data_IF_192806141153
#
_entry.id   IF_192806141153
#
_cell.length_a   1.000
_cell.length_b   1.000
_cell.length_c   1.000
_cell.angle_alpha   90.00
_cell.angle_beta   90.00
_cell.angle_gamma   90.00
#
_symmetry.space_group_name_H-M   'P 1'
#
loop_
_entity.id
_entity.type
_entity.pdbx_description
1 polymer ?
#
# COMPACT_ATOMS: atom_id res chain seq x y z
N UNK A 1 2.52 -9.76 19.30
CA UNK A 1 1.32 -8.88 18.92
C UNK A 1 1.79 -7.13 18.47
N UNK A 2 1.80 -6.96 17.23
CA UNK A 2 2.12 -6.09 17.00
C UNK A 2 1.07 -4.87 17.48
N UNK A 3 1.65 -3.52 17.63
CA UNK A 3 0.47 -2.61 18.40
C UNK A 3 0.05 -1.66 16.65
N UNK A 4 -1.23 -1.00 17.80
CA UNK A 4 -1.48 0.20 16.33
C UNK A 4 -0.80 1.22 15.93
N UNK A 5 0.39 1.27 17.55
CA UNK A 5 1.35 2.69 16.71
C UNK A 5 2.53 2.31 15.79
N UNK A 6 2.85 0.74 15.84
CA UNK A 6 3.76 0.40 14.68
C UNK A 6 2.89 0.31 13.43
N UNK A 7 1.69 0.02 13.56
CA UNK A 7 0.72 -0.11 11.87
C UNK A 7 0.99 1.89 11.37
N UNK A 8 0.54 2.67 12.58
CA UNK A 8 0.42 3.73 12.44
C UNK A 8 2.29 4.46 11.39
N UNK A 9 2.84 3.97 12.64
CA UNK A 9 4.45 4.19 11.83
C UNK A 9 4.46 3.76 10.74
N UNK A 10 4.84 2.37 10.01
CA UNK A 10 4.60 1.88 9.25
C UNK A 10 3.60 2.90 7.87
N UNK A 11 2.52 3.12 8.11
CA UNK A 11 1.72 4.23 6.96
C UNK A 11 2.81 5.61 6.64
N UNK A 12 3.20 6.30 8.05
CA UNK A 12 3.91 7.14 7.74
C UNK A 12 5.40 6.78 6.47
N UNK A 13 5.62 5.54 6.95
CA UNK A 13 7.01 5.63 6.24
C UNK A 13 6.46 5.09 4.72
N UNK A 14 5.19 4.41 4.17
CA UNK A 14 5.19 4.24 3.38
C UNK A 14 4.84 5.66 2.72
N UNK A 15 4.01 6.07 3.20
CA UNK A 15 3.77 7.76 2.65
C UNK A 15 4.89 8.82 2.16
N UNK A 16 5.74 8.31 3.25
CA UNK A 16 7.19 9.27 2.93
C UNK A 16 7.79 8.68 1.56
N UNK A 17 8.10 7.67 1.75
CA UNK A 17 8.59 6.92 0.30
C UNK A 17 7.58 7.06 -0.89
N UNK A 18 6.29 7.35 -0.77
CA UNK A 18 5.46 7.68 -2.17
C UNK A 18 5.97 9.24 -2.28
N UNK A 19 6.16 10.19 -1.42
CA UNK A 19 6.24 11.56 -1.79
C UNK A 19 7.56 11.39 -2.74
N UNK A 20 8.78 10.72 -2.18
CA UNK A 20 10.35 10.54 -2.84
C UNK A 20 9.90 9.73 -4.15
N UNK A 21 8.91 8.53 -4.48
CA UNK A 21 8.57 8.15 -5.75
C UNK A 21 7.64 8.82 -6.52
N UNK A 22 7.23 9.65 -5.89
CA UNK A 22 6.29 10.73 -7.17
C UNK A 22 7.55 11.65 -8.19
N UNK A 23 8.59 11.92 -6.96
CA UNK A 23 9.42 13.21 -7.48
C UNK A 23 9.97 12.43 -8.80
N UNK A 24 10.59 10.94 -8.45
CA UNK A 24 11.24 10.32 -9.40
C UNK A 24 10.92 10.07 -10.83
N UNK A 25 9.34 9.83 -10.43
CA UNK A 25 8.48 8.97 -11.64
C UNK A 25 8.44 10.13 -12.26
N UNK A 26 8.17 11.43 -11.99
CA UNK A 26 8.10 12.98 -12.96
C UNK A 26 9.42 13.40 -13.73
N UNK A 27 10.76 12.75 -13.03
CA UNK A 27 11.58 13.09 -14.20
C UNK A 27 11.94 11.66 -15.01
N UNK A 28 12.12 11.86 -16.41
CA UNK A 28 11.71 11.12 -17.67
C UNK A 28 13.42 10.80 -17.62
N UNK A 29 13.93 11.32 -17.42
CA UNK A 29 15.81 10.40 -17.47
C UNK A 29 15.75 8.94 -16.43
N UNK A 30 14.71 9.01 -15.67
CA UNK A 30 14.42 8.36 -14.70
C UNK A 30 13.70 6.97 -14.90
N UNK A 31 13.48 6.61 -15.94
CA UNK A 31 12.72 5.98 -16.42
C UNK A 31 13.74 4.61 -16.75
N UNK A 32 13.12 3.17 -15.90
CA UNK A 32 13.80 1.90 -16.43
C UNK A 32 15.30 2.55 -15.52
N UNK A 33 15.29 3.47 -15.07
CA UNK A 33 16.88 3.26 -14.02
C UNK A 33 16.99 2.22 -12.82
N UNK A 34 17.94 1.31 -13.13
CA UNK A 34 17.83 0.63 -12.08
C UNK A 34 18.01 0.66 -11.01
N UNK A 35 18.53 1.75 -9.93
CA UNK A 35 18.65 2.41 -9.07
C UNK A 35 16.95 2.68 -8.66
N UNK A 36 15.89 3.53 -9.52
CA UNK A 36 14.55 3.58 -9.71
C UNK A 36 13.67 2.29 -8.87
N UNK A 37 13.82 1.56 -10.32
CA UNK A 37 13.52 -0.27 -9.68
C UNK A 37 13.54 -0.64 -8.54
N UNK A 38 14.90 -0.62 -8.05
CA UNK A 38 15.41 -1.37 -6.67
C UNK A 38 14.30 -0.43 -5.72
N UNK A 39 14.55 0.93 -5.72
CA UNK A 39 13.71 2.06 -4.67
C UNK A 39 11.80 0.99 -4.91
N UNK A 40 11.26 1.18 -5.78
CA UNK A 40 10.23 0.61 -6.26
C UNK A 40 10.16 -0.59 -5.82
N UNK A 41 11.04 -1.83 -5.80
CA UNK A 41 10.80 -3.14 -5.06
C UNK A 41 10.49 -2.78 -3.75
N UNK A 42 11.98 -2.29 -3.01
CA UNK A 42 12.03 -1.82 -1.71
C UNK A 42 10.34 -1.27 -0.85
N UNK A 43 10.02 -0.52 -2.23
CA UNK A 43 8.29 0.19 -1.33
C UNK A 43 7.67 -1.16 -1.93
N UNK A 44 7.32 -1.49 -2.91
CA UNK A 44 6.55 -2.94 -2.95
C UNK A 44 6.98 -3.99 -1.21
N UNK A 45 7.86 -4.33 -1.21
CA UNK A 45 8.44 -4.55 0.12
C UNK A 45 7.37 -4.65 0.90
N UNK A 46 7.74 -3.22 1.27
CA UNK A 46 7.35 -2.38 2.76
C UNK A 46 5.56 -2.52 2.50
N UNK A 47 5.05 -2.23 1.32
CA UNK A 47 3.44 -2.39 1.42
C UNK A 47 3.10 -3.97 1.92
N UNK A 48 3.63 -4.83 1.20
CA UNK A 48 3.37 -6.66 0.81
C UNK A 48 3.66 -6.91 2.47
N UNK A 49 5.17 -6.48 3.34
CA UNK A 49 4.91 -6.54 4.31
C UNK A 49 4.16 -5.68 5.66
N UNK A 50 3.25 -4.85 4.97
CA UNK A 50 2.15 -4.20 6.08
C UNK A 50 1.09 -4.62 5.63
N UNK A 51 0.52 -4.71 4.37
CA UNK A 51 -0.38 -5.80 4.23
C UNK A 51 -0.45 -6.75 5.02
N UNK A 52 0.69 -7.87 4.88
CA UNK A 52 0.76 -9.29 5.79
C UNK A 52 0.49 -8.84 7.43
N UNK A 53 0.87 -7.65 7.87
CA UNK A 53 1.11 -8.02 9.30
C UNK A 53 -0.49 -6.99 9.80
N UNK A 54 -1.79 -6.57 8.69
CA UNK A 54 -2.65 -6.22 8.71
C UNK A 54 -3.44 -7.24 8.77
N UNK A 55 -3.05 -8.28 7.99
CA UNK A 55 -4.29 -9.37 8.08
C UNK A 55 -3.85 -10.41 9.22
N UNK A 56 -2.37 -10.08 9.84
CA UNK A 56 -2.26 -11.30 10.85
C UNK A 56 -3.25 -10.30 12.48
N UNK A 57 -2.83 -8.96 12.18
CA UNK A 57 -3.24 -7.97 13.76
C UNK A 57 -4.46 -7.99 14.08
N UNK A 58 -5.02 -7.09 14.35
CA UNK A 58 -5.99 -6.79 15.69
C UNK A 58 -7.30 -6.28 14.34
N UNK A 59 -7.23 -6.06 13.09
CA UNK A 59 -7.96 -5.80 12.04
C UNK A 59 -9.25 -7.50 11.62
N UNK A 60 -8.80 -8.22 12.24
CA UNK A 60 -9.30 -9.58 11.89
C UNK A 60 -10.12 -9.92 13.04
N UNK A 61 -9.74 -8.81 14.28
CA UNK A 61 -10.90 -8.62 15.67
C UNK A 61 -11.96 -8.09 15.19
N UNK A 62 -11.64 -6.62 14.68
CA UNK A 62 -12.90 -6.14 13.84
C UNK A 62 -13.63 -6.84 12.84
N UNK A 63 -12.83 -7.60 12.06
CA UNK A 63 -13.73 -8.19 11.13
C UNK A 63 -14.62 -9.52 11.80
N UNK A 64 -14.67 -9.39 12.64
CA UNK A 64 -15.21 -10.73 13.68
C UNK A 64 -16.41 -9.97 14.86
N UNK A 65 -16.54 -8.40 14.67
CA UNK A 65 -17.20 -7.76 15.43
C UNK A 65 -19.05 -8.07 15.27
N UNK A 66 -19.52 -7.76 16.72
CA UNK A 66 -21.02 -8.16 16.84
C UNK A 66 -22.04 -6.89 15.91
N UNK A 67 -21.25 -5.98 15.74
CA UNK A 67 -22.43 -4.61 15.06
C UNK A 67 -21.79 -5.11 13.67
N UNK A 68 -22.72 -5.43 12.49
CA UNK A 68 -22.48 -5.86 11.06
C UNK A 68 -21.72 -4.64 10.49
N UNK A 69 -22.10 -3.29 10.78
CA UNK A 69 -21.30 -2.18 9.93
C UNK A 69 -20.33 -2.02 10.09
N UNK A 70 -19.34 -2.36 11.22
CA UNK A 70 -18.10 -2.54 11.99
C UNK A 70 -17.63 -3.62 10.96
N UNK A 71 -18.19 -4.85 11.17
CA UNK A 71 -17.38 -5.82 10.53
C UNK A 71 -17.15 -6.02 8.85
N UNK A 72 -18.20 -5.34 8.74
CA UNK A 72 -18.32 -5.21 6.84
C UNK A 72 -17.15 -4.08 6.18
N UNK A 73 -17.07 -2.97 7.11
CA UNK A 73 -15.67 -2.44 6.71
C UNK A 73 -14.91 -2.94 7.41
N UNK A 74 -14.20 -3.71 7.49
CA UNK A 74 -13.03 -4.52 8.41
C UNK A 74 -13.07 -5.20 7.27
N UNK A 75 -13.96 -5.69 6.66
CA UNK A 75 -14.01 -6.81 5.56
C UNK A 75 -13.54 -6.34 4.75
N UNK A 76 -14.24 -5.35 3.87
CA UNK A 76 -13.94 -4.80 3.04
C UNK A 76 -12.59 -3.96 2.94
N UNK A 77 -11.95 -3.42 3.44
CA UNK A 77 -10.52 -3.24 3.95
C UNK A 77 -10.15 -4.19 3.69
N UNK A 78 -9.88 -5.19 4.47
CA UNK A 78 -8.86 -6.36 4.16
C UNK A 78 -9.35 -7.11 2.71
N UNK A 79 -10.33 -7.02 2.10
CA UNK A 79 -10.54 -7.53 0.85
C UNK A 79 -9.75 -6.22 -0.02
N UNK A 80 -9.59 -5.20 0.26
CA UNK A 80 -8.69 -4.30 -0.36
C UNK A 80 -7.31 -4.31 -0.30
N UNK A 81 -6.83 -5.02 0.30
CA UNK A 81 -4.99 -5.77 -0.05
C UNK A 81 -4.85 -6.44 -1.28
N UNK A 82 -5.97 -7.58 -1.04
CA UNK A 82 -6.11 -8.55 -1.85
C UNK A 82 -5.71 -7.75 -3.39
N UNK A 83 -6.48 -7.28 -3.45
CA UNK A 83 -6.31 -6.09 -5.03
C UNK A 83 -5.04 -5.60 -4.72
N UNK A 84 -4.90 -5.13 -4.31
CA UNK A 84 -3.41 -4.41 -4.19
C UNK A 84 -2.12 -5.02 -4.18
N UNK A 85 -1.74 -6.14 -3.43
CA UNK A 85 -0.99 -7.18 -3.64
C UNK A 85 -1.09 -7.55 -5.37
N UNK A 86 -1.89 -7.98 -5.63
CA UNK A 86 -2.13 -8.32 -6.88
C UNK A 86 -1.66 -7.32 -8.06
N UNK A 87 -2.45 -5.96 -7.96
CA UNK A 87 -1.47 -4.57 -8.89
C UNK A 87 -0.41 -4.25 -8.52
N UNK A 88 0.19 -4.58 -7.87
CA UNK A 88 1.69 -4.01 -7.19
C UNK A 88 2.58 -5.33 -7.91
N UNK A 89 2.20 -6.48 -7.27
CA UNK A 89 3.49 -7.99 -8.05
C UNK A 89 3.01 -7.52 -9.45
N UNK A 90 1.85 -6.89 -10.03
CA UNK A 90 1.99 -7.10 -11.85
C UNK A 90 3.01 -5.75 -11.97
N UNK A 91 2.61 -5.00 -12.10
CA UNK A 91 3.52 -3.39 -12.21
C UNK A 91 4.92 -3.72 -11.89
N UNK A 92 5.12 -4.54 -10.52
CA UNK A 92 6.62 -4.60 -10.43
C UNK A 92 7.55 -5.18 -11.49
N UNK A 93 6.68 -6.19 -12.08
CA UNK A 93 7.02 -7.42 -12.74
C UNK A 93 7.24 -6.72 -14.24
N UNK A 94 6.00 -5.66 -14.24
CA UNK A 94 5.74 -4.89 -15.90
C UNK A 94 6.84 -4.29 -15.84
N UNK A 95 7.52 -3.28 -15.15
CA UNK A 95 8.42 -2.27 -15.14
C UNK A 95 9.99 -1.79 -14.52
N UNK A 96 9.65 -3.57 -13.74
CA UNK A 96 10.78 -3.54 -13.11
C UNK A 96 11.82 -4.53 -13.42
N UNK A 97 11.07 -5.73 -13.88
CA UNK A 97 12.06 -6.98 -14.08
C UNK A 97 12.15 -7.15 -15.82
N UNK A 98 11.21 -6.63 -16.80
CA UNK A 98 11.09 -6.81 -18.15
C UNK A 98 12.30 -6.20 -18.99
N UNK A 99 13.24 -6.52 -18.25
CA UNK A 99 14.69 -6.58 -19.72
C UNK A 99 14.20 -6.38 -21.40
N UNK A 100 14.34 -4.86 -21.43
CA UNK A 100 14.24 -4.77 -23.30
C UNK A 100 13.06 -4.82 -23.32
N UNK A 101 11.88 -4.01 -22.60
CA UNK A 101 10.65 -3.62 -23.35
C UNK A 101 10.55 -2.21 -23.75
N UNK A 102 9.94 -1.75 -25.18
CA UNK A 102 10.26 -0.22 -25.69
C UNK A 102 9.05 0.56 -24.56
N UNK A 103 9.32 0.94 -23.73
CA UNK A 103 8.60 1.32 -22.20
C UNK A 103 7.81 3.03 -22.57
N UNK A 104 6.73 2.66 -23.37
CA UNK A 104 6.16 4.25 -23.37
C UNK A 104 6.02 4.88 -22.46
N UNK A 105 7.19 5.99 -22.24
CA UNK A 105 7.34 7.10 -20.72
C UNK A 105 5.66 7.46 -20.32
N UNK A 106 4.75 7.39 -20.98
CA UNK A 106 3.47 8.13 -20.90
C UNK A 106 2.63 7.15 -19.77
N UNK A 107 2.77 5.99 -20.50
CA UNK A 107 2.29 4.49 -19.76
C UNK A 107 2.49 4.62 -18.06
N UNK A 108 3.88 4.53 -18.19
CA UNK A 108 5.02 4.16 -17.29
C UNK A 108 4.84 5.05 -15.96
N UNK A 109 4.77 6.66 -16.07
CA UNK A 109 3.95 7.47 -15.23
C UNK A 109 2.54 7.03 -15.24
N UNK A 110 1.89 6.85 -15.67
CA UNK A 110 0.45 7.02 -15.35
C UNK A 110 0.56 6.09 -14.23
N UNK A 111 0.46 4.71 -15.31
CA UNK A 111 0.82 3.35 -14.14
C UNK A 111 1.08 3.54 -12.98
N UNK A 112 2.03 4.17 -12.77
CA UNK A 112 3.21 4.60 -11.48
C UNK A 112 2.33 5.64 -10.21
N UNK A 113 1.29 6.52 -11.01
CA UNK A 113 0.82 7.51 -10.37
C UNK A 113 -0.10 6.48 -10.06
N UNK A 114 -1.02 5.82 -10.70
CA UNK A 114 -2.23 5.48 -10.33
C UNK A 114 -1.85 4.46 -8.93
N UNK A 115 -0.61 3.75 -9.05
CA UNK A 115 -0.41 2.88 -8.52
C UNK A 115 -0.38 3.82 -6.92
N UNK A 116 0.51 4.80 -6.78
CA UNK A 116 0.89 5.45 -5.79
C UNK A 116 -0.46 5.93 -4.94
N UNK A 117 -1.30 6.59 -6.04
CA UNK A 117 -2.83 7.15 -5.63
C UNK A 117 -3.46 6.14 -4.95
N UNK A 118 -3.66 4.34 -5.28
CA UNK A 118 -4.32 3.70 -4.43
C UNK A 118 -3.85 3.57 -3.39
N UNK A 119 -2.17 3.20 -2.88
CA UNK A 119 -1.69 2.93 -1.66
C UNK A 119 -2.07 4.03 -1.11
N UNK A 120 -1.79 5.83 -1.27
CA UNK A 120 -2.55 6.76 -0.45
C UNK A 120 -4.07 6.68 -0.04
N UNK A 121 -4.41 6.53 -0.66
CA UNK A 121 -6.11 6.43 -0.78
C UNK A 121 -6.47 5.33 0.66
N UNK A 122 -5.60 4.30 0.56
CA UNK A 122 -5.61 3.02 1.58
C UNK A 122 -5.33 3.77 2.86
N UNK A 123 -4.59 4.12 3.12
CA UNK A 123 -3.19 4.74 4.22
C UNK A 123 -4.58 6.01 4.91
N UNK A 124 -5.16 6.47 4.18
CA UNK A 124 -6.07 7.53 4.27
C UNK A 124 -7.45 6.54 4.58
N UNK A 125 -7.78 5.68 4.25
CA UNK A 125 -8.97 5.22 4.55
C UNK A 125 -8.69 4.52 6.08
N UNK A 126 -7.32 4.00 6.32
CA UNK A 126 -6.86 3.44 7.25
C UNK A 126 -6.61 4.35 8.45
N UNK A 127 -6.35 5.26 7.91
CA UNK A 127 -6.22 6.67 9.52
C UNK A 127 -7.55 7.14 9.28
N UNK A 128 -8.40 7.44 9.11
CA UNK A 128 -9.50 8.00 9.17
C UNK A 128 -10.63 7.17 9.73
N UNK A 129 -10.78 5.63 9.26
CA UNK A 129 -11.99 4.96 9.41
C UNK A 129 -11.76 3.69 10.51
N UNK A 130 -10.38 3.04 10.16
CA UNK A 130 -9.93 1.87 10.51
C UNK A 130 -9.41 1.96 12.04
N UNK A 131 -8.55 3.16 12.18
CA UNK A 131 -8.04 3.23 13.83
C UNK A 131 -8.59 3.81 14.82
N UNK A 132 -9.72 4.70 14.31
CA UNK A 132 -10.63 4.79 15.40
C UNK A 132 -11.17 3.74 15.52
N UNK A 133 -11.85 2.80 14.96
CA UNK A 133 -12.74 2.01 15.27
C UNK A 133 -12.16 0.57 15.90
N UNK A 134 -10.82 0.60 15.70
CA UNK A 134 -10.04 0.02 16.68
C UNK A 134 -9.65 0.67 17.85
N UNK A 135 -9.47 1.24 18.05
CA UNK A 135 -9.22 2.38 19.75
C UNK A 135 -10.36 2.37 20.45
N UNK A 136 -11.60 1.89 19.89
CA UNK A 136 -12.81 2.42 20.26
C UNK A 136 -13.56 1.29 20.82
N UNK A 137 -12.95 -0.25 19.82
CA UNK A 137 -13.83 -1.50 20.12
C UNK A 137 -12.77 -2.59 20.23
N UNK A 138 -11.23 -2.80 20.37
CA UNK A 138 -10.40 -3.76 20.49
C UNK A 138 -9.39 -3.05 21.53
N UNK A 139 -8.88 -2.03 22.09
CA UNK A 139 -7.58 -1.70 22.86
C UNK A 139 -8.39 -1.35 23.83
N UNK A 140 -9.65 -1.99 24.69
CA UNK A 140 -10.40 -2.58 26.09
C UNK A 140 -9.61 -3.05 26.81
#
# INVERSE_FOLDING_TARGET
MYSLSELKKQNQEISDLIEVLRVLFNDKKLVNNPFVCDLVSRFNEKVWMHLVFEDNTIYSELAKHHNPDISEIAKSFHDSAKEIKKEFSCYVKHWCKASGADHHQQAFCGDSSAILDKITQRIEFETDKIFPLVEKHVEN
#
